data_IF_372620078140
#
_entry.id   IF_372620078140
#
_cell.length_a   1.000
_cell.length_b   1.000
_cell.length_c   1.000
_cell.angle_alpha   90.00
_cell.angle_beta   90.00
_cell.angle_gamma   90.00
#
_symmetry.space_group_name_H-M   'P 1'
#
loop_
_entity.id
_entity.type
_entity.pdbx_description
1 polymer ?
#
# COMPACT_ATOMS: atom_id res chain seq x y z
N UNK A 1 32.10 37.12 -25.98
CA UNK A 1 30.92 36.15 -26.02
C UNK A 1 30.00 36.31 -24.95
N UNK A 2 28.86 36.20 -25.53
CA UNK A 2 27.90 36.13 -24.34
C UNK A 2 27.32 35.47 -23.74
N UNK A 3 28.03 35.22 -22.30
CA UNK A 3 27.47 34.44 -21.20
C UNK A 3 26.40 34.23 -20.82
N UNK A 4 25.29 32.81 -21.25
CA UNK A 4 24.13 32.36 -20.46
C UNK A 4 23.94 32.37 -19.02
N UNK A 5 23.01 32.29 -19.06
CA UNK A 5 22.20 31.96 -17.23
C UNK A 5 21.56 30.52 -17.44
N UNK A 6 22.60 29.89 -16.07
CA UNK A 6 21.90 29.23 -15.76
C UNK A 6 21.12 28.79 -14.70
N UNK A 7 19.99 28.17 -15.02
CA UNK A 7 18.78 28.15 -13.58
C UNK A 7 19.11 27.01 -12.41
N UNK A 8 19.81 27.20 -11.69
CA UNK A 8 19.76 25.38 -11.29
C UNK A 8 18.93 25.52 -9.71
N UNK A 9 18.74 24.87 -8.95
CA UNK A 9 18.21 24.77 -7.82
C UNK A 9 19.29 24.25 -6.81
N UNK A 10 19.27 24.46 -5.52
CA UNK A 10 20.40 24.74 -4.58
C UNK A 10 19.41 24.35 -3.26
N UNK A 11 18.87 23.12 -2.51
CA UNK A 11 18.69 23.10 -1.48
C UNK A 11 17.31 23.61 -1.15
N UNK A 12 16.30 23.52 -2.34
CA UNK A 12 14.87 24.07 -2.16
C UNK A 12 15.06 25.39 -3.40
N UNK A 13 16.12 26.04 -3.33
CA UNK A 13 16.09 27.22 -3.72
C UNK A 13 16.81 27.40 -5.19
N UNK A 14 15.97 28.23 -5.86
CA UNK A 14 16.84 28.53 -6.99
C UNK A 14 17.37 29.77 -7.40
N UNK A 15 19.15 29.71 -8.07
CA UNK A 15 20.12 30.02 -7.87
C UNK A 15 20.41 30.51 -9.58
N UNK A 16 21.13 31.45 -9.91
CA UNK A 16 21.36 32.10 -11.07
C UNK A 16 22.24 32.05 -11.35
N UNK A 17 23.26 31.01 -12.08
CA UNK A 17 24.90 30.92 -12.63
C UNK A 17 24.61 31.65 -13.88
N UNK A 18 25.53 32.91 -13.78
CA UNK A 18 25.96 33.81 -14.56
C UNK A 18 27.20 34.02 -15.47
N UNK A 19 27.32 33.76 -17.04
CA UNK A 19 28.77 33.53 -17.53
C UNK A 19 28.73 32.19 -18.08
N UNK A 20 27.55 31.04 -17.87
CA UNK A 20 28.14 29.62 -18.21
C UNK A 20 28.31 29.66 -20.25
N UNK A 21 29.36 29.31 -20.50
CA UNK A 21 28.79 28.60 -22.14
C UNK A 21 29.19 27.17 -22.38
N UNK A 22 28.55 27.17 -23.92
CA UNK A 22 28.61 25.84 -24.12
C UNK A 22 29.63 24.57 -23.79
N UNK A 23 31.21 25.41 -23.71
CA UNK A 23 32.43 24.79 -23.14
C UNK A 23 32.43 24.56 -21.25
N UNK A 24 31.46 25.61 -20.75
CA UNK A 24 31.44 25.12 -19.27
C UNK A 24 31.14 23.82 -19.04
N UNK A 25 31.98 22.91 -18.08
CA UNK A 25 31.38 21.82 -17.79
C UNK A 25 30.57 21.51 -16.63
N UNK A 26 30.24 20.54 -15.94
CA UNK A 26 29.15 20.65 -15.11
C UNK A 26 29.97 20.83 -13.91
N UNK A 27 31.42 20.04 -13.78
CA UNK A 27 32.69 20.05 -12.63
C UNK A 27 32.50 21.50 -12.57
N UNK A 28 32.14 22.57 -13.18
CA UNK A 28 33.18 23.62 -12.72
C UNK A 28 31.91 24.69 -12.63
N UNK A 29 30.54 24.49 -13.10
CA UNK A 29 29.14 24.93 -12.33
C UNK A 29 29.50 24.26 -11.30
N UNK A 30 29.35 22.65 -11.06
CA UNK A 30 29.13 22.67 -9.98
C UNK A 30 30.34 22.82 -8.65
N UNK A 31 31.46 23.38 -9.02
CA UNK A 31 32.49 23.99 -8.29
C UNK A 31 32.05 25.39 -7.51
N UNK A 32 31.51 25.99 -9.05
CA UNK A 32 31.46 27.62 -8.55
C UNK A 32 29.97 27.67 -7.25
N UNK A 33 28.92 26.62 -7.88
CA UNK A 33 27.48 27.02 -7.01
C UNK A 33 28.06 26.32 -5.45
N UNK A 34 28.92 25.49 -5.45
CA UNK A 34 29.65 24.97 -4.08
C UNK A 34 30.16 26.07 -3.23
N UNK A 35 31.33 26.67 -3.86
CA UNK A 35 32.10 27.80 -3.42
C UNK A 35 30.82 29.09 -3.08
N UNK A 36 30.36 29.46 -4.40
CA UNK A 36 28.93 30.76 -3.65
C UNK A 36 28.14 30.40 -2.46
N UNK A 37 28.13 28.79 -2.07
CA UNK A 37 27.39 28.12 -1.07
C UNK A 37 27.98 28.09 0.29
N UNK A 38 29.87 28.39 0.00
CA UNK A 38 30.43 28.01 1.33
C UNK A 38 30.62 26.81 2.05
N UNK A 39 29.93 25.56 0.96
CA UNK A 39 30.04 24.41 1.66
C UNK A 39 30.77 23.60 0.28
N UNK A 40 32.10 23.51 1.31
CA UNK A 40 32.99 22.56 0.40
C UNK A 40 32.10 20.88 0.43
N UNK A 41 32.35 19.45 -0.48
CA UNK A 41 31.99 18.43 -0.67
C UNK A 41 31.54 18.12 -1.85
N UNK A 42 31.60 16.57 -2.40
CA UNK A 42 31.37 16.18 -3.44
C UNK A 42 29.85 16.46 -3.98
N UNK A 43 29.27 17.20 -4.81
CA UNK A 43 27.85 17.12 -6.02
C UNK A 43 28.03 16.70 -6.67
N UNK A 44 26.72 16.77 -7.65
CA UNK A 44 26.59 16.30 -9.26
C UNK A 44 25.07 17.33 -9.66
N UNK A 45 25.33 17.57 -10.66
CA UNK A 45 24.14 17.89 -11.46
C UNK A 45 22.95 16.89 -12.01
N UNK A 46 21.86 17.41 -11.22
CA UNK A 46 21.03 16.53 -12.15
C UNK A 46 19.53 17.68 -12.93
N UNK A 47 19.61 16.53 -13.66
CA UNK A 47 18.52 16.88 -14.54
C UNK A 47 17.37 16.06 -14.23
N UNK A 48 16.20 17.04 -14.21
CA UNK A 48 14.74 16.79 -13.46
C UNK A 48 13.80 17.25 -14.86
N UNK A 49 13.29 16.36 -15.32
CA UNK A 49 12.40 16.50 -16.39
C UNK A 49 10.77 15.43 -15.80
N UNK A 50 9.64 15.95 -15.35
CA UNK A 50 8.40 15.24 -14.76
C UNK A 50 9.00 14.56 -13.54
N UNK A 51 8.80 13.14 -13.94
CA UNK A 51 9.07 11.99 -13.17
C UNK A 51 10.99 11.02 -13.93
N UNK A 52 11.17 11.79 -14.81
CA UNK A 52 12.25 11.59 -14.73
C UNK A 52 13.54 12.18 -13.97
N UNK A 53 14.68 11.43 -13.11
CA UNK A 53 16.14 12.46 -13.26
C UNK A 53 17.44 11.65 -13.75
N UNK A 54 17.51 12.64 -14.42
CA UNK A 54 19.13 11.83 -15.26
C UNK A 54 20.25 12.53 -14.14
N UNK A 55 21.26 12.06 -13.81
CA UNK A 55 22.73 12.57 -13.38
C UNK A 55 23.50 12.72 -14.08
N UNK A 56 24.12 13.80 -13.85
CA UNK A 56 25.08 14.62 -15.40
C UNK A 56 26.54 14.25 -15.24
N UNK A 57 26.85 13.69 -15.76
CA UNK A 57 28.76 13.54 -15.15
C UNK A 57 29.51 14.46 -15.46
N UNK A 58 30.54 14.35 -14.79
CA UNK A 58 31.33 15.86 -14.14
C UNK A 58 31.75 16.15 -15.68
N UNK A 59 32.45 15.78 -16.64
CA UNK A 59 32.73 16.09 -17.82
C UNK A 59 31.62 16.04 -18.78
N UNK A 60 30.46 16.18 -19.22
CA UNK A 60 29.23 16.62 -19.58
C UNK A 60 28.88 17.76 -19.61
N UNK A 61 28.58 19.09 -20.58
CA UNK A 61 28.59 20.36 -20.37
C UNK A 61 26.89 20.44 -19.89
N UNK A 62 25.97 21.22 -19.54
CA UNK A 62 25.00 21.70 -18.98
C UNK A 62 24.38 22.50 -19.75
N UNK A 63 24.87 23.11 -20.52
CA UNK A 63 24.09 24.03 -21.54
C UNK A 63 23.95 22.53 -23.08
N UNK A 64 24.51 21.86 -23.00
CA UNK A 64 24.40 20.93 -24.22
C UNK A 64 23.73 20.04 -23.71
N UNK A 65 23.54 19.64 -22.12
CA UNK A 65 22.65 18.74 -21.67
C UNK A 65 21.37 19.03 -22.21
N UNK A 66 21.01 20.47 -22.05
CA UNK A 66 20.06 20.99 -21.77
C UNK A 66 19.28 21.36 -23.21
N UNK A 67 20.08 21.79 -24.14
CA UNK A 67 19.90 21.95 -26.07
C UNK A 67 19.20 20.38 -26.19
N UNK A 68 19.90 18.78 -26.01
CA UNK A 68 19.21 18.07 -26.09
C UNK A 68 17.98 17.69 -25.83
N UNK A 69 17.32 18.71 -25.01
CA UNK A 69 15.85 18.77 -25.02
C UNK A 69 15.11 19.46 -25.58
N UNK A 70 15.66 20.15 -26.80
CA UNK A 70 14.73 21.15 -27.56
C UNK A 70 14.25 22.40 -27.18
N UNK A 71 12.69 21.52 -27.56
CA UNK A 71 11.66 22.23 -27.27
C UNK A 71 11.47 22.52 -25.82
N UNK A 72 11.85 21.47 -25.33
CA UNK A 72 11.53 21.06 -23.62
C UNK A 72 12.42 21.60 -22.61
N UNK A 73 13.67 21.76 -23.20
CA UNK A 73 14.50 22.71 -22.15
C UNK A 73 13.88 23.49 -21.31
N UNK A 74 12.71 24.03 -21.35
CA UNK A 74 12.35 25.14 -20.46
C UNK A 74 11.79 24.57 -19.30
N UNK A 75 11.48 23.26 -19.46
CA UNK A 75 10.71 22.68 -18.53
C UNK A 75 11.62 21.28 -17.32
N UNK A 76 12.52 21.40 -17.67
CA UNK A 76 13.75 20.87 -17.38
C UNK A 76 13.89 21.57 -16.03
N UNK A 77 14.39 20.63 -15.39
CA UNK A 77 15.00 21.59 -13.63
C UNK A 77 16.41 21.48 -13.60
N UNK A 78 17.19 21.89 -13.65
CA UNK A 78 19.00 21.51 -13.06
C UNK A 78 19.12 21.63 -11.48
N UNK A 79 19.24 20.57 -11.09
CA UNK A 79 19.43 20.47 -9.30
C UNK A 79 20.44 20.22 -8.66
N UNK A 80 21.11 20.96 -8.09
CA UNK A 80 22.32 20.23 -7.19
C UNK A 80 22.24 19.38 -6.04
N UNK A 81 22.77 18.12 -6.82
CA UNK A 81 22.66 17.45 -5.35
C UNK A 81 23.71 17.05 -4.92
N UNK A 82 23.85 17.08 -3.21
CA UNK A 82 25.07 16.51 -2.11
C UNK A 82 25.53 14.95 -2.39
N UNK A 83 26.59 14.66 -3.05
CA UNK A 83 26.55 13.16 -3.09
C UNK A 83 27.80 11.99 -1.54
N UNK A 84 27.95 13.41 -1.16
CA UNK A 84 29.22 12.78 -0.04
C UNK A 84 29.30 13.59 0.89
N UNK A 85 29.74 13.01 2.04
CA UNK A 85 30.12 13.64 3.31
C UNK A 85 31.15 14.97 3.28
N UNK A 86 30.28 16.23 3.60
CA UNK A 86 31.64 17.26 3.68
C UNK A 86 32.32 17.41 5.08
N UNK A 87 33.67 17.59 4.97
CA UNK A 87 34.46 17.56 5.99
C UNK A 87 34.94 18.90 6.71
N UNK A 88 33.23 19.82 6.70
CA UNK A 88 33.06 21.11 7.35
C UNK A 88 31.56 21.15 6.94
N UNK A 89 30.65 20.68 8.10
CA UNK A 89 29.94 21.65 8.50
C UNK A 89 29.38 21.66 10.12
N UNK A 90 29.47 22.67 10.91
CA UNK A 90 28.46 22.57 12.34
C UNK A 90 26.87 22.43 12.04
N UNK A 91 26.34 22.06 12.70
CA UNK A 91 25.00 22.13 11.73
C UNK A 91 24.29 22.81 12.63
N UNK A 92 23.55 23.98 11.75
CA UNK A 92 22.48 24.65 11.31
C UNK A 92 21.27 23.99 11.64
N UNK A 93 20.47 23.78 12.35
CA UNK A 93 19.21 22.78 12.67
C UNK A 93 18.22 23.47 11.27
N UNK A 94 17.50 22.92 10.90
CA UNK A 94 16.34 22.49 10.25
C UNK A 94 15.82 21.63 9.42
N UNK A 95 14.72 20.60 9.39
CA UNK A 95 14.21 20.38 8.48
C UNK A 95 14.52 19.22 8.33
N UNK A 96 14.16 17.77 8.51
CA UNK A 96 13.57 16.46 8.01
C UNK A 96 14.85 15.37 7.19
N UNK A 97 15.22 14.62 8.18
CA UNK A 97 15.21 12.75 8.63
C UNK A 97 15.30 12.61 7.04
N UNK A 98 16.66 11.90 6.60
CA UNK A 98 16.43 11.35 6.06
C UNK A 98 18.48 10.25 6.34
N UNK A 99 18.18 9.38 6.98
CA UNK A 99 19.54 8.78 7.17
C UNK A 99 20.75 8.83 6.47
N UNK A 100 21.81 9.03 6.21
CA UNK A 100 22.76 8.62 5.47
C UNK A 100 23.12 6.99 5.46
N UNK A 101 23.15 6.82 4.56
CA UNK A 101 23.26 5.36 3.95
C UNK A 101 24.85 5.07 4.24
N UNK A 102 24.99 4.24 4.87
CA UNK A 102 26.47 3.62 5.06
C UNK A 102 26.62 2.46 4.56
N UNK A 103 27.06 2.18 3.39
CA UNK A 103 27.46 1.15 2.09
C UNK A 103 28.28 0.04 3.00
N UNK A 104 27.92 -1.19 3.14
CA UNK A 104 28.74 -2.18 3.07
C UNK A 104 29.89 -2.75 2.85
N UNK A 105 30.92 -1.70 3.33
CA UNK A 105 32.40 -1.74 2.94
C UNK A 105 32.98 -1.25 3.96
N UNK A 106 33.32 -1.23 4.89
CA UNK A 106 33.95 -0.95 6.13
C UNK A 106 35.09 -1.82 6.09
N UNK A 107 36.41 -1.46 5.22
CA UNK A 107 37.86 -2.37 5.70
C UNK A 107 38.34 -1.92 7.01
N UNK A 108 38.01 -2.71 7.74
CA UNK A 108 38.69 -2.54 9.21
C UNK A 108 40.23 -2.90 9.30
N UNK A 109 40.65 -1.92 8.92
CA UNK A 109 41.92 -2.21 9.29
C UNK A 109 42.33 -0.50 10.52
N UNK A 110 42.97 -0.85 11.03
CA UNK A 110 42.84 0.01 12.36
C UNK A 110 43.87 1.68 11.61
N UNK A 111 43.71 2.94 11.75
CA UNK A 111 44.86 4.18 11.54
C UNK A 111 44.97 3.59 12.39
N UNK A 112 46.89 3.59 12.39
CA UNK A 112 47.83 4.14 13.18
C UNK A 112 48.36 5.12 13.24
N UNK A 113 48.38 5.93 14.19
CA UNK A 113 48.84 7.09 13.94
C UNK A 113 48.06 8.73 13.73
N UNK A 114 47.55 9.45 14.74
CA UNK A 114 48.14 11.08 15.48
C UNK A 114 47.18 12.06 16.11
N UNK A 115 46.81 11.09 17.31
CA UNK A 115 46.58 12.85 18.45
C UNK A 115 47.25 12.52 19.65
N UNK A 116 48.97 13.53 19.80
CA UNK A 116 49.16 13.90 20.97
C UNK A 116 47.69 14.79 21.18
N UNK A 117 47.48 14.60 23.00
CA UNK A 117 46.98 15.44 23.59
C UNK A 117 48.51 16.35 23.93
N UNK A 118 48.27 17.88 23.65
CA UNK A 118 49.24 19.01 24.10
C UNK A 118 49.13 18.07 26.00
N UNK A 119 50.25 17.90 26.21
CA UNK A 119 50.65 18.52 28.01
C UNK A 119 50.16 19.84 28.64
N UNK A 120 49.65 19.94 29.49
CA UNK A 120 49.99 20.57 30.66
C UNK A 120 51.43 21.36 30.63
N UNK A 121 52.04 22.02 30.98
CA UNK A 121 53.32 22.54 31.08
C UNK A 121 53.43 22.10 33.01
N UNK A 122 54.09 21.23 33.17
CA UNK A 122 54.86 20.84 34.33
C UNK A 122 56.21 20.65 34.33
N UNK A 123 57.32 21.80 33.93
CA UNK A 123 58.48 21.51 34.61
C UNK A 123 58.71 21.04 35.21
N UNK A 124 58.71 19.63 35.79
CA UNK A 124 60.02 18.78 36.57
C UNK A 124 61.01 18.26 36.04
N UNK A 125 61.82 19.38 36.52
CA UNK A 125 63.55 19.20 36.24
C UNK A 125 63.42 18.26 37.59
N UNK A 126 63.97 16.78 37.76
CA UNK A 126 64.64 16.12 38.45
C UNK A 126 65.91 16.62 39.32
N UNK A 127 65.82 17.29 40.23
CA UNK A 127 66.48 17.63 40.58
C UNK A 127 67.65 16.72 41.35
N UNK A 128 68.38 16.93 41.61
CA UNK A 128 68.87 15.56 42.00
C UNK A 128 69.11 15.54 43.72
N UNK A 129 68.84 14.84 44.51
CA UNK A 129 69.33 14.58 46.26
C UNK A 129 70.38 15.31 46.21
N UNK A 130 70.30 16.83 47.16
CA UNK A 130 71.60 17.47 48.04
C UNK A 130 72.63 16.44 48.88
N UNK A 131 73.40 15.63 48.45
CA UNK A 131 74.36 14.75 48.82
C UNK A 131 75.26 15.98 49.42
N UNK A 132 75.35 16.23 50.90
CA UNK A 132 76.32 17.07 51.82
C UNK A 132 77.36 15.92 51.58
N UNK A 133 78.02 16.14 50.75
CA UNK A 133 79.55 15.28 50.48
C UNK A 133 80.53 16.09 51.27
N UNK A 134 80.74 16.57 52.76
CA UNK A 134 81.70 16.81 53.25
C UNK A 134 83.07 16.03 54.07
N UNK A 135 83.88 15.94 53.34
CA UNK A 135 85.06 14.89 53.67
C UNK A 135 85.83 14.50 52.17
N UNK A 136 87.10 14.71 52.18
CA UNK A 136 88.31 15.40 52.60
C UNK A 136 89.62 15.36 51.68
N UNK A 137 89.92 16.79 51.96
CA UNK A 137 91.39 16.75 51.51
C UNK A 137 92.13 17.49 52.01
N UNK A 138 92.66 17.11 53.10
CA UNK A 138 93.79 17.62 54.00
C UNK A 138 95.31 18.70 52.44
N UNK A 139 95.11 19.64 52.80
CA UNK A 139 96.92 20.18 52.52
C UNK A 139 96.86 20.86 53.70
N UNK A 140 97.86 20.27 54.35
CA UNK A 140 99.29 20.57 55.52
C UNK A 140 99.51 21.94 55.07
N UNK A 141 99.54 23.21 56.22
CA UNK A 141 100.24 23.99 56.06
C UNK A 141 100.18 24.84 57.71
N UNK A 142 101.46 24.64 58.43
CA UNK A 142 101.65 25.78 59.25
C UNK A 142 101.43 25.50 60.86
N UNK A 143 101.61 24.69 61.48
CA UNK A 143 101.78 24.56 62.84
C UNK A 143 103.06 24.15 63.19
N UNK A 144 104.43 24.96 62.46
CA UNK A 144 105.10 25.25 62.95
C UNK A 144 106.06 26.66 63.62
N UNK A 145 104.76 27.58 63.41
CA UNK A 145 104.89 28.95 64.04
C UNK A 145 104.38 29.30 65.61
N UNK A 146 104.21 28.17 66.38
CA UNK A 146 103.68 28.63 67.80
C UNK A 146 104.74 27.94 68.72
N UNK A 147 105.80 27.06 68.19
CA UNK A 147 106.78 26.54 69.21
C UNK A 147 108.00 26.83 68.87
N UNK A 148 108.44 28.08 68.77
CA UNK A 148 109.58 28.68 68.45
C UNK A 148 110.24 29.99 69.42
N UNK A 149 110.22 30.03 70.75
CA UNK A 149 111.12 31.18 71.10
C UNK A 149 111.10 30.38 72.29
N UNK A 150 111.45 29.99 73.58
CA UNK A 150 112.42 30.51 75.31
C UNK A 150 113.22 29.35 75.27
N UNK A 151 114.75 29.38 75.25
CA UNK A 151 115.69 29.52 76.02
C UNK A 151 115.60 28.99 77.39
N UNK A 152 116.34 27.80 77.31
CA UNK A 152 116.95 26.51 78.17
C UNK A 152 116.95 27.18 79.82
N UNK A 153 117.19 26.28 80.84
CA UNK A 153 116.60 24.79 81.23
C UNK A 153 116.53 24.80 82.40
N UNK A 154 115.68 23.82 82.92
CA UNK A 154 115.83 23.89 84.65
C UNK A 154 115.06 22.99 84.65
N UNK A 155 115.24 21.36 86.29
CA UNK A 155 114.58 21.00 86.68
C UNK A 155 113.95 20.09 86.67
N UNK A 156 114.52 18.86 87.38
CA UNK A 156 113.43 17.82 87.92
C UNK A 156 112.18 18.26 88.86
N UNK A 157 111.39 17.55 88.55
CA UNK A 157 110.49 16.62 89.90
C UNK A 157 108.85 15.76 89.05
N UNK A 158 109.28 14.79 89.52
CA UNK A 158 107.90 14.11 89.68
C UNK A 158 106.81 14.10 90.70
N UNK A 159 105.58 14.77 89.87
CA UNK A 159 104.55 14.72 90.09
C UNK A 159 103.35 13.71 90.65
N UNK A 160 102.82 12.96 91.03
CA UNK A 160 102.15 11.65 91.65
C UNK A 160 100.93 12.69 90.64
N UNK A 161 99.86 11.56 89.71
CA UNK A 161 98.61 11.91 89.82
C UNK A 161 97.51 11.72 90.74
N UNK A 162 96.65 12.68 91.23
CA UNK A 162 95.88 12.94 92.21
C UNK A 162 94.55 12.13 91.42
N UNK A 163 93.77 12.04 92.69
CA UNK A 163 92.54 10.99 92.46
C UNK A 163 91.66 11.77 91.86
N UNK A 164 91.12 12.57 91.21
CA UNK A 164 90.61 13.35 89.93
C UNK A 164 90.87 12.97 88.76
N UNK A 165 92.26 12.69 88.07
CA UNK A 165 92.60 12.20 87.22
C UNK A 165 92.42 10.87 86.98
N UNK A 166 92.19 10.00 87.97
CA UNK A 166 91.99 8.56 88.15
C UNK A 166 90.42 8.56 87.79
N UNK A 167 89.28 9.29 88.57
CA UNK A 167 88.68 8.98 88.28
C UNK A 167 87.60 9.29 86.72
N UNK A 168 88.43 10.72 86.13
CA UNK A 168 88.12 10.66 84.60
C UNK A 168 88.85 9.95 84.07
N UNK A 169 89.75 9.42 84.19
CA UNK A 169 90.23 8.06 83.30
C UNK A 169 89.27 7.24 83.12
N UNK A 170 88.69 6.83 84.60
CA UNK A 170 87.61 5.40 84.26
C UNK A 170 86.57 5.91 83.59
N UNK A 171 86.06 6.88 83.51
CA UNK A 171 84.81 7.93 83.03
C UNK A 171 85.17 7.73 81.37
N UNK A 172 86.42 8.19 81.13
CA UNK A 172 86.97 8.11 79.86
C UNK A 172 87.12 6.96 79.43
N UNK A 173 87.47 5.58 79.92
CA UNK A 173 87.33 4.38 79.82
C UNK A 173 86.25 3.99 79.37
N UNK A 174 84.97 4.01 80.08
CA UNK A 174 83.49 3.72 80.25
C UNK A 174 82.75 4.31 79.05
N UNK A 175 83.37 5.58 78.34
CA UNK A 175 82.96 6.45 77.34
C UNK A 175 83.40 5.59 76.12
N UNK A 176 84.70 5.46 76.10
CA UNK A 176 85.31 4.96 74.83
C UNK A 176 84.47 3.54 74.86
N UNK A 177 84.17 2.31 75.70
CA UNK A 177 83.39 1.50 76.02
C UNK A 177 82.26 1.72 75.08
N UNK A 178 81.45 2.71 75.81
CA UNK A 178 80.12 2.83 75.29
C UNK A 178 80.53 3.31 73.68
N UNK A 179 81.10 3.79 72.89
CA UNK A 179 81.44 4.26 71.65
C UNK A 179 81.85 3.02 71.19
N UNK A 180 82.54 2.18 71.52
CA UNK A 180 82.85 0.99 70.82
C UNK A 180 81.66 0.04 70.48
N UNK A 181 80.60 -0.14 71.87
CA UNK A 181 79.52 -1.02 71.56
C UNK A 181 78.33 -0.03 70.61
N UNK A 182 78.66 1.29 70.21
CA UNK A 182 77.74 2.04 69.56
C UNK A 182 77.64 1.42 68.49
N UNK A 183 79.77 2.01 67.74
CA UNK A 183 79.94 1.74 66.49
C UNK A 183 79.40 0.16 65.97
N UNK A 184 79.78 -0.64 66.63
CA UNK A 184 79.47 -2.32 66.69
C UNK A 184 77.89 -2.29 66.40
N UNK A 185 77.03 -1.14 66.72
CA UNK A 185 75.67 -1.80 66.70
C UNK A 185 75.73 -0.97 65.42
N UNK A 186 76.22 0.20 65.02
CA UNK A 186 75.78 0.69 63.80
C UNK A 186 76.72 0.16 62.56
N UNK A 187 77.59 -0.54 62.92
CA UNK A 187 78.15 -1.69 61.71
C UNK A 187 77.40 -2.89 61.91
N UNK A 188 76.53 -3.60 62.63
CA UNK A 188 75.51 -4.52 62.45
C UNK A 188 74.39 -3.86 61.41
N UNK A 189 73.68 -2.74 62.17
CA UNK A 189 72.90 -2.14 61.20
C UNK A 189 73.17 -1.78 59.72
N UNK A 190 74.34 -1.15 59.98
CA UNK A 190 74.68 -0.68 57.98
C UNK A 190 75.10 -2.53 57.72
N UNK A 191 75.23 -3.17 57.95
CA UNK A 191 75.34 -4.69 57.21
C UNK A 191 74.29 -4.98 56.82
N UNK A 192 73.00 -4.99 57.53
CA UNK A 192 71.49 -5.29 58.17
C UNK A 192 71.01 -4.46 56.44
N UNK A 193 71.35 -3.65 56.83
CA UNK A 193 71.11 -2.64 55.54
C UNK A 193 71.64 -2.75 54.35
N UNK A 194 72.39 -3.47 54.02
CA UNK A 194 73.48 -3.90 52.74
C UNK A 194 72.69 -4.81 52.62
N UNK A 195 72.27 -6.01 53.20
CA UNK A 195 71.58 -7.38 52.99
C UNK A 195 69.74 -6.74 52.60
N UNK A 196 69.53 -5.92 52.96
CA UNK A 196 68.14 -5.40 52.72
C UNK A 196 68.15 -5.06 51.52
N UNK A 197 69.12 -4.49 50.78
CA UNK A 197 69.10 -3.76 49.60
C UNK A 197 69.03 -4.87 48.39
N UNK A 198 67.95 -4.35 47.67
CA UNK A 198 67.47 -5.72 46.42
C UNK A 198 69.05 -5.43 45.71
N UNK A 199 69.31 -7.01 45.70
CA UNK A 199 70.64 -7.47 44.55
C UNK A 199 70.14 -6.95 42.98
N UNK A 200 71.15 -6.12 42.13
CA UNK A 200 70.77 -6.09 41.13
C UNK A 200 70.13 -6.54 39.85
N UNK A 201 70.09 -8.14 40.50
CA UNK A 201 69.12 -9.34 39.65
C UNK A 201 67.89 -9.16 40.49
N UNK A 202 67.42 -8.94 41.27
CA UNK A 202 66.20 -8.21 41.77
C UNK A 202 65.44 -7.69 41.38
N UNK A 203 66.56 -6.15 40.99
CA UNK A 203 66.22 -4.80 40.82
C UNK A 203 65.65 -5.18 38.47
N UNK A 204 66.73 -5.99 38.65
CA UNK A 204 66.27 -6.36 37.03
C UNK A 204 64.88 -7.06 36.88
N UNK A 205 64.82 -8.30 38.04
CA UNK A 205 63.67 -9.22 38.00
C UNK A 205 62.77 -8.34 38.10
N UNK A 206 62.47 -6.97 38.79
CA UNK A 206 61.36 -6.52 39.21
C UNK A 206 61.28 -5.03 38.24
N UNK A 207 62.31 -4.61 37.26
CA UNK A 207 61.50 -3.97 36.20
C UNK A 207 60.97 -4.61 34.84
N UNK A 208 61.16 -5.81 34.94
CA UNK A 208 61.00 -7.14 33.74
C UNK A 208 59.94 -7.57 34.23
N UNK A 209 58.78 -7.40 35.70
CA UNK A 209 58.29 -8.01 36.42
C UNK A 209 56.91 -6.31 36.14
N UNK A 210 57.75 -5.12 36.54
CA UNK A 210 56.59 -4.19 35.85
C UNK A 210 56.62 -3.51 34.28
N UNK A 211 57.47 -4.34 33.26
CA UNK A 211 56.99 -4.21 31.91
C UNK A 211 56.28 -4.81 31.86
N UNK A 212 56.17 -5.98 32.24
CA UNK A 212 55.18 -7.28 31.84
C UNK A 212 53.47 -6.78 32.49
N UNK A 213 53.82 -6.13 33.75
CA UNK A 213 52.30 -5.58 33.73
C UNK A 213 51.97 -4.67 33.21
N UNK A 214 52.77 -3.44 33.20
CA UNK A 214 52.49 -2.50 31.81
C UNK A 214 51.85 -3.45 30.61
N UNK A 215 52.30 -4.28 29.93
CA UNK A 215 51.40 -5.08 28.74
C UNK A 215 50.05 -5.45 29.14
N UNK A 216 50.02 -6.11 30.21
CA UNK A 216 48.92 -6.61 30.67
C UNK A 216 47.97 -5.49 30.87
N UNK A 217 48.60 -4.43 31.30
CA UNK A 217 47.64 -3.29 31.81
C UNK A 217 46.82 -3.19 30.31
N UNK A 218 47.77 -2.84 29.46
CA UNK A 218 47.73 -2.03 27.69
C UNK A 218 46.93 -3.34 27.06
N UNK A 219 46.90 -4.58 27.62
CA UNK A 219 46.33 -6.12 26.61
C UNK A 219 44.63 -5.90 27.35
N UNK A 220 44.41 -5.94 28.90
CA UNK A 220 43.49 -5.46 29.43
C UNK A 220 42.69 -3.88 28.87
N UNK A 221 43.35 -3.44 28.87
CA UNK A 221 42.42 -2.30 28.12
C UNK A 221 41.86 -2.13 26.81
N UNK A 222 42.38 -2.59 25.82
CA UNK A 222 42.01 -3.08 24.95
C UNK A 222 40.86 -3.94 24.90
N UNK A 223 40.91 -5.41 25.43
CA UNK A 223 39.77 -6.31 25.87
C UNK A 223 38.57 -5.51 26.23
N UNK A 224 38.46 -4.26 27.40
CA UNK A 224 38.00 -3.45 27.75
C UNK A 224 37.06 -2.95 27.09
N UNK A 225 37.67 -2.47 25.66
CA UNK A 225 37.35 -1.56 24.83
C UNK A 225 36.56 -2.20 23.63
N UNK A 226 36.96 -3.58 23.59
CA UNK A 226 36.73 -4.20 22.51
C UNK A 226 34.94 -4.96 22.77
N UNK A 227 35.02 -5.26 24.15
CA UNK A 227 33.82 -5.58 24.98
C UNK A 227 32.75 -4.32 25.08
N UNK A 228 33.32 -3.20 25.18
CA UNK A 228 32.58 -2.09 25.15
C UNK A 228 31.96 -1.80 23.38
N UNK A 229 32.81 -2.03 22.36
CA UNK A 229 32.16 -1.89 21.31
C UNK A 229 31.52 -2.88 21.10
N UNK A 230 31.54 -4.27 20.92
CA UNK A 230 30.64 -5.25 20.58
C UNK A 230 29.16 -4.72 21.71
N UNK A 231 29.28 -4.38 22.82
CA UNK A 231 27.99 -4.41 23.54
C UNK A 231 27.48 -2.93 22.39
N UNK A 232 27.83 -2.50 22.33
CA UNK A 232 27.10 -1.13 21.99
C UNK A 232 26.92 -2.46 19.84
N UNK A 233 27.68 -2.45 19.53
CA UNK A 233 27.04 -3.28 18.20
C UNK A 233 25.91 -4.40 18.57
N UNK A 234 25.82 -4.77 19.48
CA UNK A 234 24.86 -5.48 20.23
C UNK A 234 23.38 -5.09 20.24
N UNK A 235 23.48 -4.07 21.15
CA UNK A 235 22.32 -2.81 21.26
C UNK A 235 21.79 -2.63 20.01
N UNK A 236 22.49 -2.25 19.26
CA UNK A 236 22.46 -1.78 17.43
C UNK A 236 21.89 -2.49 16.96
N UNK A 237 22.17 -3.88 16.88
CA UNK A 237 21.63 -4.63 16.19
C UNK A 237 20.07 -5.28 16.59
N UNK A 238 20.11 -4.79 18.32
CA UNK A 238 18.80 -5.34 18.91
C UNK A 238 17.85 -4.08 17.99
N UNK A 239 18.47 -2.92 18.00
CA UNK A 239 17.75 -1.83 17.49
C UNK A 239 16.72 -1.96 16.78
N UNK A 240 17.85 -1.96 15.48
CA UNK A 240 17.82 -2.32 14.00
C UNK A 240 16.75 -3.98 13.75
N UNK A 241 16.90 -4.27 14.44
CA UNK A 241 15.87 -5.76 14.57
C UNK A 241 14.27 -5.42 14.92
N UNK A 242 14.13 -4.59 16.28
CA UNK A 242 13.16 -4.19 16.54
C UNK A 242 12.46 -2.76 15.22
N UNK A 243 13.39 -1.87 14.73
CA UNK A 243 12.66 -1.36 13.78
C UNK A 243 12.42 -1.96 12.79
N UNK A 244 12.78 -2.73 12.01
CA UNK A 244 12.73 -3.93 10.98
C UNK A 244 11.45 -4.70 11.70
N UNK A 245 11.21 -5.27 12.69
CA UNK A 245 9.92 -5.78 12.65
C UNK A 245 8.80 -5.38 13.18
N UNK A 246 8.95 -3.35 13.26
CA UNK A 246 7.95 -2.72 13.46
C UNK A 246 7.68 -1.97 12.16
N UNK A 247 8.40 -1.75 11.13
CA UNK A 247 8.02 -1.65 9.61
C UNK A 247 7.55 -2.94 9.03
N UNK A 248 7.73 -4.13 9.16
CA UNK A 248 7.16 -5.15 9.12
C UNK A 248 5.71 -5.43 9.48
N UNK A 249 5.11 -5.14 10.58
CA UNK A 249 4.02 -5.10 11.50
C UNK A 249 3.75 -3.75 10.71
N UNK A 250 4.04 -2.48 10.22
CA UNK A 250 3.17 -1.73 9.96
C UNK A 250 2.91 -1.72 7.91
N UNK A 251 3.87 -2.49 7.37
CA UNK A 251 3.36 -3.38 5.93
C UNK A 251 2.23 -4.26 6.23
N UNK A 252 2.07 -4.77 7.07
CA UNK A 252 1.01 -6.02 7.14
C UNK A 252 -0.28 -5.22 7.48
N UNK A 253 -0.32 -4.58 8.67
CA UNK A 253 -1.27 -3.52 8.91
C UNK A 253 -1.87 -3.05 7.17
N UNK A 254 -0.77 -2.43 6.64
CA UNK A 254 -1.22 -1.45 5.41
C UNK A 254 -1.75 -2.97 4.18
N UNK A 255 -1.32 -4.02 4.23
CA UNK A 255 -1.39 -4.77 3.56
C UNK A 255 -3.15 -5.29 3.61
N UNK A 256 -3.52 -5.63 5.23
CA UNK A 256 -4.83 -5.71 5.77
C UNK A 256 -6.06 -5.10 5.50
N UNK A 257 -5.24 -3.39 5.37
CA UNK A 257 -6.49 -2.51 4.78
C UNK A 257 -6.53 -2.27 3.86
N UNK A 258 -5.54 -2.75 2.83
CA UNK A 258 -5.90 -3.41 0.84
C UNK A 258 -6.85 -4.27 0.92
N UNK A 259 -6.70 -5.01 1.38
CA UNK A 259 -7.50 -6.52 1.13
C UNK A 259 -8.99 -6.12 2.13
N UNK A 260 -9.11 -5.69 2.94
CA UNK A 260 -10.78 -4.84 3.21
C UNK A 260 -10.91 -4.26 2.11
N UNK A 261 -10.18 -2.82 2.00
CA UNK A 261 -10.52 -1.88 1.14
C UNK A 261 -11.49 -2.58 -0.82
N UNK A 262 -10.25 -3.64 -1.08
CA UNK A 262 -10.44 -4.79 -2.19
C UNK A 262 -12.00 -5.55 -1.80
N UNK A 263 -11.93 -6.13 -0.60
CA UNK A 263 -13.61 -6.95 -0.50
C UNK A 263 -14.40 -5.93 -0.45
N UNK A 264 -13.88 -4.75 -0.09
CA UNK A 264 -15.60 -3.84 -0.19
C UNK A 264 -15.51 -3.41 -1.63
N UNK A 265 -14.88 -3.19 -2.62
CA UNK A 265 -14.72 -3.15 -3.76
C UNK A 265 -15.60 -3.83 -4.25
N UNK A 266 -15.42 -5.24 -4.11
CA UNK A 266 -15.81 -6.36 -4.78
C UNK A 266 -17.31 -6.55 -4.54
N UNK A 267 -17.81 -6.41 -3.20
CA UNK A 267 -18.74 -6.60 -2.49
C UNK A 267 -19.75 -5.74 -3.39
N UNK A 268 -19.45 -3.99 -3.55
CA UNK A 268 -20.09 -2.95 -4.22
C UNK A 268 -20.63 -3.32 -5.37
N UNK A 269 -19.15 -4.27 -6.50
CA UNK A 269 -19.33 -4.64 -7.78
C UNK A 269 -20.04 -5.52 -7.72
N UNK A 270 -20.31 -6.47 -7.31
CA UNK A 270 -21.35 -7.69 -6.79
C UNK A 270 -22.71 -7.36 -7.04
N UNK A 271 -22.85 -5.79 -5.76
CA UNK A 271 -24.44 -5.33 -5.47
C UNK A 271 -24.69 -4.81 -6.86
N UNK A 272 -23.68 -4.10 -7.40
CA UNK A 272 -24.33 -3.06 -9.04
C UNK A 272 -24.00 -4.11 -9.71
N UNK A 273 -23.90 -5.30 -10.23
CA UNK A 273 -24.02 -6.45 -10.73
C UNK A 273 -25.12 -7.03 -10.98
N UNK A 274 -25.66 -7.00 -9.69
CA UNK A 274 -27.10 -7.68 -8.93
C UNK A 274 -27.98 -6.99 -9.26
N UNK A 275 -27.69 -5.84 -9.01
CA UNK A 275 -28.84 -4.29 -9.72
C UNK A 275 -28.84 -4.29 -10.97
N UNK A 276 -27.77 -4.27 -11.94
CA UNK A 276 -28.25 -4.57 -13.21
C UNK A 276 -28.91 -5.74 -13.62
N UNK A 277 -28.65 -6.81 -13.23
CA UNK A 277 -29.73 -7.92 -13.87
C UNK A 277 -30.95 -7.58 -13.29
N UNK A 278 -31.35 -7.14 -11.77
CA UNK A 278 -32.67 -7.21 -11.64
C UNK A 278 -33.06 -5.98 -12.62
N UNK A 279 -32.20 -4.85 -12.74
CA UNK A 279 -32.80 -3.83 -14.04
C UNK A 279 -33.03 -4.47 -14.90
N UNK A 280 -32.53 -5.32 -15.82
CA UNK A 280 -32.70 -6.14 -17.33
C UNK A 280 -33.74 -7.01 -17.14
N UNK A 281 -33.78 -7.74 -16.17
CA UNK A 281 -35.18 -8.37 -15.62
C UNK A 281 -36.42 -7.71 -15.71
N UNK A 282 -36.50 -6.83 -15.14
CA UNK A 282 -37.45 -5.41 -15.11
C UNK A 282 -37.28 -5.26 -16.20
N UNK A 283 -37.02 -4.83 -17.32
CA UNK A 283 -37.02 -4.21 -18.44
C UNK A 283 -37.66 -5.20 -19.40
N UNK A 284 -37.44 -6.62 -19.35
CA UNK A 284 -37.74 -7.78 -20.04
C UNK A 284 -39.30 -7.85 -19.55
N UNK A 285 -39.46 -8.21 -18.39
CA UNK A 285 -41.20 -8.04 -17.64
C UNK A 285 -41.92 -6.70 -18.26
N UNK A 286 -41.13 -5.06 -18.11
CA UNK A 286 -42.08 -4.29 -18.82
C UNK A 286 -42.36 -4.51 -20.37
N UNK A 287 -41.52 -5.05 -20.97
CA UNK A 287 -41.53 -5.14 -22.46
C UNK A 287 -42.73 -6.55 -22.98
N UNK A 288 -42.72 -7.26 -22.05
CA UNK A 288 -43.44 -8.56 -22.09
C UNK A 288 -44.67 -8.09 -21.93
N UNK A 289 -44.89 -6.94 -20.79
CA UNK A 289 -46.04 -6.29 -20.47
C UNK A 289 -46.53 -5.33 -21.59
N UNK A 290 -45.93 -4.49 -22.40
CA UNK A 290 -46.22 -3.64 -23.31
C UNK A 290 -46.48 -4.52 -24.49
N UNK A 291 -45.99 -6.21 -24.81
CA UNK A 291 -46.19 -6.30 -25.82
C UNK A 291 -47.83 -7.05 -25.95
N UNK A 292 -47.83 -7.53 -24.56
CA UNK A 292 -49.69 -8.43 -24.31
C UNK A 292 -50.41 -7.30 -24.16
N UNK A 293 -49.74 -5.65 -23.85
CA UNK A 293 -51.04 -4.97 -24.00
C UNK A 293 -51.11 -4.22 -25.57
N UNK A 294 -50.16 -4.59 -25.99
CA UNK A 294 -50.48 -4.12 -27.93
C UNK A 294 -51.01 -5.15 -28.75
N UNK A 295 -50.57 -6.57 -28.00
CA UNK A 295 -52.08 -7.53 -28.58
C UNK A 295 -52.91 -8.07 -28.09
N UNK A 296 -53.30 -7.35 -26.86
CA UNK A 296 -54.97 -6.95 -26.34
C UNK A 296 -55.49 -5.97 -26.60
N UNK A 297 -54.35 -4.87 -27.60
CA UNK A 297 -55.31 -4.04 -28.32
C UNK A 297 -55.76 -4.49 -29.61
N UNK A 298 -54.58 -4.97 -30.32
CA UNK A 298 -54.92 -5.59 -32.08
C UNK A 298 -56.72 -6.51 -31.60
N UNK A 299 -56.37 -7.51 -30.73
CA UNK A 299 -57.62 -8.09 -30.31
C UNK A 299 -59.00 -7.31 -30.25
N UNK A 300 -58.71 -6.34 -29.50
CA UNK A 300 -59.83 -5.63 -28.99
C UNK A 300 -60.00 -4.72 -30.65
N UNK A 301 -59.50 -4.11 -30.93
CA UNK A 301 -59.64 -3.49 -32.56
C UNK A 301 -60.52 -4.21 -33.10
N UNK A 302 -60.10 -5.59 -33.20
CA UNK A 302 -60.93 -6.66 -34.53
C UNK A 302 -62.47 -6.69 -33.49
N UNK A 303 -61.93 -7.21 -32.49
CA UNK A 303 -63.45 -7.03 -31.83
C UNK A 303 -64.04 -5.76 -32.76
N UNK A 304 -63.83 -4.77 -32.24
CA UNK A 304 -65.04 -3.65 -32.14
C UNK A 304 -65.25 -3.80 -33.66
N UNK A 305 -63.98 -4.04 -35.10
CA UNK A 305 -64.84 -4.09 -36.60
C UNK A 305 -65.73 -5.48 -36.64
N UNK A 306 -65.66 -6.31 -36.11
CA UNK A 306 -66.46 -7.74 -35.90
C UNK A 306 -68.02 -6.86 -35.13
N UNK A 307 -67.92 -6.46 -34.26
CA UNK A 307 -69.40 -5.05 -33.74
C UNK A 307 -70.11 -4.80 -34.50
N UNK A 308 -69.25 -4.09 -35.10
CA UNK A 308 -69.72 -3.22 -36.35
C UNK A 308 -70.05 -4.06 -37.72
N UNK A 309 -68.96 -4.74 -38.18
CA UNK A 309 -69.85 -6.04 -39.24
C UNK A 309 -71.28 -6.29 -38.82
N UNK A 310 -71.05 -7.38 -37.68
CA UNK A 310 -71.93 -7.33 -36.96
C UNK A 310 -73.58 -6.82 -36.66
N UNK A 311 -73.38 -5.55 -36.51
CA UNK A 311 -74.18 -4.23 -36.81
C UNK A 311 -74.93 -3.77 -37.97
N UNK A 312 -73.98 -4.09 -39.22
CA UNK A 312 -74.44 -3.98 -40.33
C UNK A 312 -74.79 -4.59 -40.58
N UNK A 313 -74.58 -6.26 -40.84
CA UNK A 313 -75.25 -7.52 -40.79
C UNK A 313 -76.93 -7.21 -40.33
N UNK A 314 -76.77 -7.09 -38.72
CA UNK A 314 -78.07 -7.07 -38.71
C UNK A 314 -79.57 -5.87 -39.30
N UNK A 315 -78.96 -4.86 -39.19
CA UNK A 315 -79.54 -3.61 -40.59
C UNK A 315 -80.29 -4.25 -41.69
N UNK A 316 -79.39 -4.75 -41.96
CA UNK A 316 -79.80 -5.80 -43.41
C UNK A 316 -80.83 -6.81 -43.35
N UNK A 317 -80.35 -7.80 -42.21
CA UNK A 317 -81.53 -8.48 -42.11
C UNK A 317 -82.70 -7.90 -41.49
N UNK A 318 -82.94 -6.77 -40.95
CA UNK A 318 -84.39 -5.87 -40.08
C UNK A 318 -84.70 -5.30 -41.72
N UNK A 319 -83.71 -4.78 -42.77
CA UNK A 319 -83.99 -4.13 -44.01
C UNK A 319 -85.30 -5.58 -44.64
N UNK A 320 -84.34 -6.66 -44.98
CA UNK A 320 -85.01 -7.66 -45.22
C UNK A 320 -86.22 -8.08 -44.56
N UNK A 321 -85.77 -7.90 -43.09
CA UNK A 321 -87.85 -8.64 -42.90
C UNK A 321 -88.38 -7.36 -43.29
N UNK A 322 -88.54 -6.72 -43.21
CA UNK A 322 -89.55 -5.46 -43.66
C UNK A 322 -89.52 -5.87 -44.52
N UNK A 323 -88.85 -6.08 -45.80
CA UNK A 323 -89.08 -6.13 -47.23
C UNK A 323 -90.19 -7.52 -47.46
N UNK A 324 -89.82 -8.53 -46.97
CA UNK A 324 -90.58 -9.88 -46.65
C UNK A 324 -91.61 -9.82 -46.05
N UNK A 325 -91.98 -9.12 -44.64
CA UNK A 325 -93.43 -8.40 -44.18
C UNK A 325 -94.26 -7.48 -45.73
N UNK A 326 -93.51 -6.68 -46.17
CA UNK A 326 -94.32 -6.17 -47.06
C UNK A 326 -95.00 -7.07 -48.51
N UNK A 327 -94.13 -8.38 -48.73
CA UNK A 327 -94.03 -9.26 -49.67
C UNK A 327 -95.08 -9.76 -49.00
N UNK A 328 -95.16 -10.11 -47.74
CA UNK A 328 -96.51 -11.28 -47.11
C UNK A 328 -97.55 -10.55 -47.13
N UNK A 329 -97.66 -9.30 -47.11
CA UNK A 329 -99.04 -8.54 -47.05
C UNK A 329 -99.68 -8.34 -48.68
N UNK A 330 -98.72 -8.37 -49.80
CA UNK A 330 -99.35 -8.49 -50.83
C UNK A 330 -99.56 -9.97 -51.30
N UNK A 331 -98.79 -10.65 -51.05
CA UNK A 331 -99.36 -12.26 -51.46
C UNK A 331 -100.74 -12.06 -50.33
N UNK A 332 -101.02 -11.52 -49.57
CA UNK A 332 -102.14 -11.94 -48.47
C UNK A 332 -103.69 -11.20 -49.41
N UNK A 333 -102.50 -10.49 -49.91
CA UNK A 333 -104.05 -9.20 -50.88
C UNK A 333 -104.37 -10.00 -51.97
N UNK A 334 -103.08 -10.89 -52.69
CA UNK A 334 -103.46 -11.61 -53.62
C UNK A 334 -104.42 -12.43 -53.85
N UNK A 335 -103.92 -13.27 -52.00
CA UNK A 335 -105.20 -14.35 -51.68
C UNK A 335 -106.31 -14.43 -51.47
N UNK A 336 -106.75 -12.74 -51.26
CA UNK A 336 -107.87 -12.50 -50.99
C UNK A 336 -108.84 -12.01 -52.24
N UNK A 337 -107.82 -11.15 -53.30
CA UNK A 337 -108.16 -11.12 -55.12
C UNK A 337 -108.95 -12.69 -55.21
N UNK A 338 -107.60 -13.26 -55.54
CA UNK A 338 -107.82 -14.85 -55.47
C UNK A 338 -109.10 -15.83 -55.07
N UNK A 339 -109.47 -15.33 -53.87
CA UNK A 339 -110.87 -16.02 -53.33
C UNK A 339 -112.14 -15.40 -53.48
N UNK A 340 -111.82 -14.12 -54.36
CA UNK A 340 -112.85 -12.95 -54.36
C UNK A 340 -113.29 -13.74 -56.06
N UNK A 341 -112.30 -13.60 -56.67
CA UNK A 341 -112.34 -13.92 -58.01
C UNK A 341 -112.72 -15.62 -58.46
N UNK A 342 -112.40 -16.45 -57.72
CA UNK A 342 -112.53 -17.93 -57.08
C UNK A 342 -114.06 -17.92 -56.78
N UNK A 343 -114.72 -16.50 -56.23
CA UNK A 343 -116.05 -17.10 -55.58
C UNK A 343 -117.00 -16.40 -56.82
N UNK A 344 -116.31 -15.70 -57.58
CA UNK A 344 -116.82 -15.12 -59.23
C UNK A 344 -117.09 -16.03 -59.90
N UNK A 345 -116.05 -16.90 -59.94
CA UNK A 345 -116.14 -18.15 -60.76
C UNK A 345 -116.98 -19.02 -60.48
N UNK A 346 -117.00 -19.61 -59.14
CA UNK A 346 -118.50 -19.99 -58.91
C UNK A 346 -119.72 -19.73 -59.11
N UNK A 347 -119.71 -18.23 -59.10
CA UNK A 347 -120.64 -18.19 -59.11
C UNK A 347 -121.44 -17.99 -60.59
N UNK A 348 -120.29 -17.27 -61.86
CA UNK A 348 -120.74 -17.44 -63.32
C UNK A 348 -120.66 -19.24 -63.52
N UNK A 349 -119.99 -20.34 -62.85
CA UNK A 349 -120.53 -21.26 -63.23
C UNK A 349 -121.69 -22.06 -62.77
N UNK A 350 -121.93 -21.38 -61.68
CA UNK A 350 -123.27 -21.61 -61.08
C UNK A 350 -124.22 -21.01 -62.19
N UNK A 351 -123.88 -19.76 -62.82
CA UNK A 351 -124.91 -19.25 -63.47
C UNK A 351 -125.14 -20.25 -64.96
N UNK A 352 -123.97 -20.54 -65.68
CA UNK A 352 -124.02 -21.58 -66.61
C UNK A 352 -124.43 -22.53 -66.43
N UNK A 353 -123.94 -23.30 -64.96
CA UNK A 353 -125.72 -24.20 -64.79
C UNK A 353 -126.79 -24.44 -64.78
N UNK A 354 -127.56 -22.79 -64.27
CA UNK A 354 -128.74 -22.42 -64.44
C UNK A 354 -129.23 -22.20 -65.42
N UNK A 355 -128.29 -21.45 -67.00
CA UNK A 355 -128.89 -21.33 -68.12
C UNK A 355 -128.52 -22.52 -68.72
N UNK A 356 -127.90 -23.85 -68.46
CA UNK A 356 -128.02 -24.83 -69.29
C UNK A 356 -129.14 -25.66 -68.59
N UNK A 357 -129.42 -25.19 -67.50
CA UNK A 357 -131.09 -26.27 -66.94
C UNK A 357 -131.81 -25.21 -67.37
N UNK A 358 -131.73 -24.03 -67.48
CA UNK A 358 -132.95 -23.03 -67.66
C UNK A 358 -134.00 -23.37 -68.80
N UNK A 359 -133.79 -24.46 -69.53
CA UNK A 359 -135.34 -24.46 -70.53
C UNK A 359 -136.17 -25.98 -70.65
N UNK A 360 -136.96 -25.97 -69.65
CA UNK A 360 -137.78 -27.57 -69.77
C UNK A 360 -137.48 -28.61 -68.74
N UNK A 361 -138.86 -28.46 -67.77
CA UNK A 361 -139.45 -28.88 -66.41
C UNK A 361 -139.81 -31.19 -67.57
N UNK A 362 -138.80 -31.66 -67.29
CA UNK A 362 -140.22 -33.23 -67.01
C UNK A 362 -139.55 -34.19 -65.93
N UNK A 363 -139.66 -34.54 -64.98
CA UNK A 363 -140.02 -35.50 -63.72
C UNK A 363 -139.37 -36.86 -64.03
N UNK A 364 -138.54 -36.94 -62.70
CA UNK A 364 -137.85 -38.35 -62.38
C UNK A 364 -138.68 -39.38 -62.12
N UNK A 365 -138.25 -40.68 -61.66
CA UNK A 365 -137.82 -40.86 -60.61
C UNK A 365 -136.58 -42.38 -60.87
N UNK A 366 -135.20 -42.62 -60.16
CA UNK A 366 -135.01 -43.05 -59.14
C UNK A 366 -134.90 -44.60 -59.11
N UNK A 367 -134.19 -45.93 -59.04
CA UNK A 367 -133.33 -45.74 -58.05
C UNK A 367 -132.77 -47.29 -58.01
N UNK A 368 -131.94 -48.07 -57.00
CA UNK A 368 -130.97 -47.51 -56.04
C UNK A 368 -129.43 -48.33 -55.83
N UNK A 369 -129.06 -47.61 -54.58
CA UNK A 369 -128.34 -48.56 -53.42
C UNK A 369 -126.88 -48.91 -54.42
N UNK A 370 -125.91 -48.06 -53.73
CA UNK A 370 -125.43 -48.29 -51.98
C UNK A 370 -124.05 -49.47 -52.02
N UNK A 371 -123.17 -49.02 -51.08
CA UNK A 371 -122.25 -50.40 -50.76
C UNK A 371 -120.84 -49.58 -51.18
N UNK A 372 -120.01 -49.18 -50.72
CA UNK A 372 -119.13 -49.30 -49.35
C UNK A 372 -118.33 -50.38 -50.35
N UNK A 373 -117.05 -50.42 -50.33
CA UNK A 373 -115.54 -50.79 -49.09
C UNK A 373 -114.41 -50.21 -49.65
N UNK A 374 -113.40 -50.45 -48.36
CA UNK A 374 -112.42 -50.65 -48.20
C UNK A 374 -111.23 -49.98 -48.91
N UNK A 375 -110.47 -48.82 -48.31
CA UNK A 375 -108.98 -49.08 -47.93
C UNK A 375 -108.94 -48.88 -46.13
N UNK A 376 -109.53 -48.85 -45.66
CA UNK A 376 -108.88 -49.07 -44.54
C UNK A 376 -107.25 -49.04 -44.15
N UNK A 377 -106.42 -48.42 -43.38
CA UNK A 377 -106.11 -48.72 -42.26
C UNK A 377 -104.96 -48.14 -41.58
N UNK A 378 -103.62 -47.83 -41.01
CA UNK A 378 -103.74 -47.44 -39.86
C UNK A 378 -102.46 -46.51 -39.69
N UNK A 379 -102.13 -45.47 -38.69
CA UNK A 379 -102.49 -45.15 -37.52
C UNK A 379 -101.36 -43.90 -37.38
N UNK A 380 -102.26 -42.66 -37.10
CA UNK A 380 -101.52 -42.18 -35.83
C UNK A 380 -100.23 -41.48 -35.72
N UNK A 381 -99.69 -40.14 -35.80
CA UNK A 381 -100.25 -39.04 -35.37
C UNK A 381 -99.19 -37.93 -34.67
N UNK A 382 -99.30 -37.19 -34.88
CA UNK A 382 -98.68 -35.89 -34.15
C UNK A 382 -96.93 -35.50 -34.43
N UNK A 383 -96.75 -34.20 -34.70
CA UNK A 383 -95.88 -33.31 -34.50
C UNK A 383 -94.25 -33.15 -35.00
N UNK A 384 -93.85 -32.46 -35.29
CA UNK A 384 -92.76 -31.06 -35.60
C UNK A 384 -91.74 -31.23 -36.68
N UNK A 385 -92.02 -30.91 -37.59
CA UNK A 385 -91.51 -30.06 -38.89
C UNK A 385 -90.11 -30.39 -39.02
N UNK A 386 -89.61 -31.24 -39.95
CA UNK A 386 -88.34 -30.87 -40.41
C UNK A 386 -88.16 -30.63 -41.91
N UNK A 387 -87.25 -29.07 -41.79
CA UNK A 387 -86.60 -29.07 -43.04
C UNK A 387 -85.00 -29.59 -43.16
N UNK A 388 -85.03 -30.00 -44.18
CA UNK A 388 -83.37 -30.85 -44.40
C UNK A 388 -83.09 -31.03 -46.15
N UNK A 389 -83.10 -30.32 -46.38
CA UNK A 389 -81.58 -30.98 -48.02
C UNK A 389 -80.64 -29.79 -48.45
N UNK A 390 -79.55 -30.04 -47.86
CA UNK A 390 -78.13 -30.24 -48.14
C UNK A 390 -77.18 -30.16 -47.73
N UNK A 391 -75.73 -31.47 -47.40
CA UNK A 391 -74.89 -30.58 -47.13
C UNK A 391 -73.99 -31.32 -48.27
N UNK A 392 -72.92 -30.74 -48.81
CA UNK A 392 -71.58 -30.74 -49.34
C UNK A 392 -70.40 -29.51 -49.18
N UNK A 393 -69.41 -29.72 -49.63
CA UNK A 393 -68.30 -30.79 -48.64
C UNK A 393 -67.23 -30.28 -47.72
N UNK A 394 -67.06 -31.06 -46.65
CA UNK A 394 -66.01 -30.81 -45.80
C UNK A 394 -64.71 -30.62 -46.82
N UNK A 395 -63.88 -30.52 -45.68
CA UNK A 395 -61.99 -29.72 -45.80
C UNK A 395 -61.79 -28.94 -44.68
N UNK A 396 -62.25 -29.70 -43.66
CA UNK A 396 -60.84 -28.87 -41.98
C UNK A 396 -60.86 -30.11 -41.05
N UNK A 397 -59.88 -31.10 -41.30
CA UNK A 397 -59.26 -31.78 -40.34
C UNK A 397 -58.32 -31.15 -39.56
N UNK A 398 -58.31 -30.51 -38.53
CA UNK A 398 -57.90 -30.24 -37.77
C UNK A 398 -58.07 -29.71 -36.75
N UNK A 399 -58.38 -30.50 -35.65
CA UNK A 399 -57.70 -30.44 -33.77
C UNK A 399 -57.90 -31.40 -32.82
N UNK A 400 -56.93 -32.20 -33.05
CA UNK A 400 -56.52 -33.20 -31.52
C UNK A 400 -55.39 -32.79 -31.21
N UNK A 401 -54.94 -31.60 -30.18
CA UNK A 401 -54.15 -32.05 -29.50
C UNK A 401 -54.27 -30.82 -27.54
N UNK A 402 -54.91 -31.03 -26.85
CA UNK A 402 -54.68 -30.60 -25.61
C UNK A 402 -53.49 -30.44 -25.05
N UNK A 403 -53.30 -29.14 -24.46
CA UNK A 403 -51.98 -29.28 -23.54
C UNK A 403 -52.23 -29.39 -22.28
N UNK A 404 -51.34 -30.28 -21.32
CA UNK A 404 -50.92 -30.59 -19.43
C UNK A 404 -50.92 -31.79 -19.68
N UNK A 405 -49.64 -32.13 -18.82
CA UNK A 405 -48.61 -31.35 -17.83
C UNK A 405 -47.37 -31.79 -17.22
N UNK A 406 -46.45 -31.47 -17.05
CA UNK A 406 -45.33 -32.01 -16.37
C UNK A 406 -44.82 -33.02 -16.65
N UNK A 407 -43.04 -33.02 -16.90
CA UNK A 407 -42.19 -33.69 -15.66
C UNK A 407 -41.40 -33.16 -16.77
N UNK A 408 -40.11 -32.43 -16.00
CA UNK A 408 -38.87 -32.17 -15.76
C UNK A 408 -37.97 -34.00 -15.46
N UNK A 409 -37.02 -34.17 -16.60
CA UNK A 409 -35.37 -34.07 -15.35
C UNK A 409 -34.64 -33.83 -15.99
N UNK A 410 -33.28 -33.30 -15.21
CA UNK A 410 -32.09 -33.48 -15.86
C UNK A 410 -31.53 -34.20 -16.51
N UNK A 411 -30.24 -34.15 -17.18
CA UNK A 411 -29.83 -34.84 -17.98
C UNK A 411 -29.02 -34.42 -19.23
N UNK A 412 -28.10 -33.59 -18.80
CA UNK A 412 -26.62 -33.37 -19.50
C UNK A 412 -25.40 -34.17 -18.93
N UNK A 413 -25.61 -35.33 -19.43
CA UNK A 413 -23.87 -36.19 -18.83
C UNK A 413 -23.26 -36.25 -20.35
N UNK A 414 -21.96 -35.83 -19.87
CA UNK A 414 -20.57 -35.88 -19.98
C UNK A 414 -20.51 -36.82 -20.78
#
# INVERSE_FOLDING_TARGET
MRGMELKVWVDGVQRIVCGVTEVTTCQEVVIALAQAIGRTGRYTLIEKWRETERYLAPHENPVVSLNKWGQYASDVQLVLQRTGPSLCERPTSETSALGPERGPYRQSLPPLAKLRPSAPDRSLKRREPKRKSLTFTGSGKGLRDIFGKSREPGRTRSATPGPVAQELGQLVQLQKEKLRSLEQRLQSCEQELREELLTEEEEEELLQLEQQVRRMEAEMEEQEFWESELQIEQENEQQLRERLQELRNRVQDCEARLAEYLAQIQCMEACLEAERIQQELQQSRQADEEELRARMEKVRTELEMQVQQAARLESSCRAVELSLGQSSIRLQEKEQELEQLTKELRQVNLQQFIQQTGTKVTVLPAEPAEEETSRESEQSGSLKRLGSARPLPNAFRALQSPLTSSFNPEGIYV
#
